data_IF_541321287684
#
_entry.id   IF_541321287684
#
_cell.length_a   1.000
_cell.length_b   1.000
_cell.length_c   1.000
_cell.angle_alpha   90.00
_cell.angle_beta   90.00
_cell.angle_gamma   90.00
#
_symmetry.space_group_name_H-M   'P 1'
#
loop_
_entity.id
_entity.type
_entity.pdbx_description
1 polymer ?
#
# COMPACT_ATOMS: atom_id res chain seq x y z
N UNK A 1 -13.26 16.09 -1.23
CA UNK A 1 -12.54 14.90 -0.71
C UNK A 1 -13.23 14.49 0.81
N UNK A 2 -13.25 15.34 1.87
CA UNK A 2 -13.90 14.50 3.01
C UNK A 2 -15.22 13.74 2.86
N UNK A 3 -16.03 15.06 2.35
CA UNK A 3 -17.56 14.11 1.89
C UNK A 3 -17.67 12.87 0.90
N UNK A 4 -16.69 12.53 0.53
CA UNK A 4 -16.35 10.94 -0.50
C UNK A 4 -16.25 10.25 0.59
N UNK A 5 -15.29 10.81 1.38
CA UNK A 5 -15.08 9.55 2.22
C UNK A 5 -16.08 9.55 3.36
N UNK A 6 -16.55 10.63 3.91
CA UNK A 6 -18.22 10.22 4.97
C UNK A 6 -19.44 9.22 4.17
N UNK A 7 -18.87 9.82 2.70
CA UNK A 7 -20.29 8.53 2.22
C UNK A 7 -19.82 7.39 1.96
N UNK A 8 -19.10 7.03 1.84
CA UNK A 8 -17.90 5.54 1.61
C UNK A 8 -18.19 5.01 2.82
N UNK A 9 -17.71 5.54 3.93
CA UNK A 9 -17.61 5.32 5.31
C UNK A 9 -19.48 4.90 5.97
N UNK A 10 -20.18 5.68 5.45
CA UNK A 10 -21.87 5.04 5.90
C UNK A 10 -22.34 4.44 5.46
N UNK A 11 -22.12 3.75 3.60
CA UNK A 11 -22.00 2.66 2.38
C UNK A 11 -21.57 1.37 3.95
N UNK A 12 -20.17 1.61 4.19
CA UNK A 12 -19.49 0.36 5.15
C UNK A 12 -20.50 -0.06 6.49
N UNK A 13 -21.06 1.38 6.75
CA UNK A 13 -21.31 0.98 8.47
C UNK A 13 -22.88 0.10 7.77
N UNK A 14 -23.70 0.53 6.86
CA UNK A 14 -24.96 0.37 6.45
C UNK A 14 -24.73 -1.08 5.97
N UNK A 15 -23.83 -1.86 4.88
CA UNK A 15 -23.68 -3.11 4.82
C UNK A 15 -23.53 -3.71 6.14
N UNK A 16 -22.71 -3.09 7.17
CA UNK A 16 -22.67 -4.08 8.45
C UNK A 16 -23.86 -4.58 9.19
N UNK A 17 -24.43 -3.00 9.25
CA UNK A 17 -25.77 -3.24 9.92
C UNK A 17 -26.87 -4.19 8.97
N UNK A 18 -26.88 -3.96 7.85
CA UNK A 18 -27.65 -5.07 7.01
C UNK A 18 -27.19 -6.74 7.46
N UNK A 19 -25.85 -7.27 7.56
CA UNK A 19 -25.58 -8.17 7.83
C UNK A 19 -25.64 -8.49 9.53
N UNK A 20 -26.61 -7.45 10.41
CA UNK A 20 -25.98 -8.21 11.72
C UNK A 20 -24.91 -7.54 12.75
N UNK A 21 -24.42 -6.85 11.86
CA UNK A 21 -23.35 -6.34 13.06
C UNK A 21 -23.77 -5.38 13.94
N UNK A 22 -23.83 -4.65 15.14
CA UNK A 22 -24.17 -3.67 16.09
C UNK A 22 -23.10 -2.68 15.70
N UNK A 23 -23.49 -1.55 14.75
CA UNK A 23 -22.55 -0.30 14.11
C UNK A 23 -22.57 0.76 14.89
N UNK A 24 -21.53 1.11 15.20
CA UNK A 24 -21.66 2.73 15.99
C UNK A 24 -22.22 3.97 14.62
N UNK A 25 -21.81 5.48 15.53
CA UNK A 25 -22.03 6.34 14.60
C UNK A 25 -21.09 6.99 14.21
N UNK A 26 -20.74 7.48 13.06
CA UNK A 26 -19.65 8.90 12.95
C UNK A 26 -19.91 9.92 14.20
N UNK A 27 -18.81 10.05 15.03
CA UNK A 27 -18.07 11.49 15.95
C UNK A 27 -17.67 12.08 15.06
N UNK A 28 -18.23 13.37 15.33
CA UNK A 28 -17.26 14.59 14.92
C UNK A 28 -15.91 14.81 15.51
N UNK A 29 -14.45 15.03 14.79
CA UNK A 29 -13.44 15.53 15.11
C UNK A 29 -13.43 17.04 15.21
N UNK A 30 -12.74 17.31 16.26
CA UNK A 30 -12.42 18.41 16.20
C UNK A 30 -11.60 18.99 15.11
N UNK A 31 -11.09 20.43 14.60
CA UNK A 31 -10.47 20.85 13.55
C UNK A 31 -8.95 20.26 13.46
N UNK A 32 -8.08 20.28 15.01
CA UNK A 32 -7.03 20.10 15.48
C UNK A 32 -6.82 18.81 15.60
N UNK A 33 -7.91 17.70 15.37
CA UNK A 33 -8.04 16.49 15.95
C UNK A 33 -7.64 15.76 14.68
N UNK A 34 -8.14 16.08 13.25
CA UNK A 34 -7.78 15.31 12.04
C UNK A 34 -6.07 15.26 12.03
N UNK A 35 -5.75 13.86 11.96
CA UNK A 35 -4.07 13.76 11.34
C UNK A 35 -4.25 12.94 10.36
N UNK A 36 -5.00 13.26 9.08
CA UNK A 36 -4.89 12.59 8.05
C UNK A 36 -5.37 13.97 6.83
N UNK A 37 -4.73 14.03 5.50
CA UNK A 37 -5.31 14.25 4.79
C UNK A 37 -5.30 13.67 3.54
N UNK A 38 -5.81 13.49 2.42
CA UNK A 38 -5.90 12.51 1.38
C UNK A 38 -6.12 13.88 -0.03
N UNK A 39 -5.29 13.68 -0.84
CA UNK A 39 -5.49 14.48 -2.15
C UNK A 39 -5.57 13.30 -3.40
N UNK A 40 -6.51 13.26 -3.97
CA UNK A 40 -6.65 12.43 -4.86
C UNK A 40 -7.09 12.82 -6.30
N UNK A 41 -6.35 14.51 -6.77
CA UNK A 41 -6.25 15.13 -7.52
C UNK A 41 -5.45 14.75 -8.78
N UNK A 42 -5.35 14.57 -10.00
CA UNK A 42 -4.78 14.31 -10.94
C UNK A 42 -3.85 15.76 -10.73
N UNK A 43 -2.09 15.72 -11.51
CA UNK A 43 -1.51 16.71 -11.43
C UNK A 43 -0.41 17.11 -10.06
N UNK A 44 -0.07 15.77 -9.80
CA UNK A 44 0.75 15.87 -8.54
C UNK A 44 1.97 15.65 -9.57
N UNK A 45 3.45 16.68 -9.14
CA UNK A 45 4.56 16.51 -10.03
C UNK A 45 5.21 16.30 -8.48
N UNK A 46 6.05 14.78 -8.98
CA UNK A 46 7.34 14.69 -7.89
C UNK A 46 8.73 14.64 -9.09
N UNK A 47 9.26 15.61 -7.99
CA UNK A 47 10.79 15.79 -8.83
C UNK A 47 11.77 14.84 -8.31
N UNK A 48 12.43 14.09 -8.81
CA UNK A 48 13.21 13.34 -8.03
C UNK A 48 14.66 13.91 -8.17
N UNK A 49 14.53 15.13 -9.12
CA UNK A 49 16.04 15.96 -9.57
C UNK A 49 16.46 16.25 -7.82
N UNK A 50 16.56 16.05 -6.49
CA UNK A 50 16.87 16.37 -5.46
C UNK A 50 18.27 16.34 -5.38
N UNK A 51 18.85 15.34 -6.62
CA UNK A 51 20.42 15.33 -6.66
C UNK A 51 20.81 14.49 -5.46
N UNK A 52 19.78 13.43 -4.65
CA UNK A 52 20.40 12.82 -3.66
C UNK A 52 19.61 11.78 -4.08
N UNK A 53 20.02 10.14 -4.29
CA UNK A 53 19.11 8.99 -4.18
C UNK A 53 17.89 8.87 -3.11
N UNK A 54 16.53 8.36 -3.64
CA UNK A 54 16.25 8.52 -2.56
C UNK A 54 15.43 8.99 -1.89
N UNK A 55 15.70 10.76 -2.30
CA UNK A 55 14.48 11.81 -2.18
C UNK A 55 14.01 12.31 -3.06
N UNK A 56 12.61 12.38 -2.64
CA UNK A 56 12.05 13.87 -3.87
C UNK A 56 11.27 15.13 -3.20
N UNK A 57 10.74 15.67 -4.28
CA UNK A 57 10.01 16.81 -3.38
C UNK A 57 8.17 16.27 -4.09
N UNK A 58 7.33 16.37 -3.55
CA UNK A 58 5.96 16.22 -4.28
C UNK A 58 5.58 17.80 -3.88
N UNK A 59 5.32 18.35 -4.87
CA UNK A 59 4.74 19.60 -5.31
C UNK A 59 2.98 19.71 -4.85
N UNK A 60 2.59 20.36 -3.43
CA UNK A 60 0.63 20.29 -3.89
C UNK A 60 0.66 21.88 -4.26
N UNK A 61 0.19 22.58 -5.18
CA UNK A 61 0.20 23.21 -5.70
C UNK A 61 -0.60 24.57 -4.88
N UNK A 62 -1.30 24.23 -3.76
CA UNK A 62 -2.04 25.14 -2.85
C UNK A 62 -1.59 24.99 -1.61
N UNK A 63 -0.87 23.99 -1.24
CA UNK A 63 -0.33 24.25 0.44
C UNK A 63 1.11 24.40 0.54
N UNK A 64 2.17 23.49 -0.15
CA UNK A 64 3.59 23.90 0.25
C UNK A 64 4.27 22.39 -1.10
N UNK A 65 5.57 22.81 -0.85
CA UNK A 65 6.89 21.53 -1.63
C UNK A 65 6.97 20.53 0.06
N UNK A 66 7.01 19.34 -0.19
CA UNK A 66 7.11 18.59 0.89
C UNK A 66 8.45 17.55 0.18
N UNK A 67 9.62 17.42 0.88
CA UNK A 67 10.45 16.87 1.17
C UNK A 67 10.55 14.98 1.80
N UNK A 68 10.59 14.16 1.04
CA UNK A 68 10.41 12.83 1.60
C UNK A 68 11.41 11.53 1.22
N UNK A 69 11.67 11.05 1.62
CA UNK A 69 12.78 10.29 1.59
C UNK A 69 12.06 8.87 1.33
N UNK A 70 12.36 7.88 0.01
CA UNK A 70 12.14 6.69 -0.48
C UNK A 70 12.97 6.16 -0.13
N UNK A 71 12.28 4.55 0.37
CA UNK A 71 12.80 3.28 0.50
C UNK A 71 12.77 2.69 -1.00
N UNK A 72 11.80 3.39 -1.87
CA UNK A 72 12.20 2.74 -3.90
C UNK A 72 11.92 3.73 -4.40
N UNK A 73 12.75 3.60 -5.38
CA UNK A 73 12.14 4.58 -6.96
C UNK A 73 10.58 4.42 -7.27
N UNK A 74 10.11 5.38 -7.44
CA UNK A 74 8.66 5.40 -8.44
C UNK A 74 9.03 4.82 -9.83
N UNK A 75 8.12 3.88 -10.17
CA UNK A 75 8.60 3.72 -11.45
C UNK A 75 8.34 4.87 -12.77
N UNK A 76 9.10 4.81 -13.74
CA UNK A 76 9.45 5.50 -14.70
C UNK A 76 8.15 6.19 -15.52
N UNK A 77 7.35 5.43 -15.92
CA UNK A 77 5.92 5.92 -16.40
C UNK A 77 4.37 5.42 -15.54
N UNK A 78 4.73 5.59 -14.48
CA UNK A 78 3.59 5.74 -13.03
C UNK A 78 3.08 7.34 -12.84
N UNK A 79 1.85 7.59 -13.51
CA UNK A 79 0.62 8.11 -12.76
C UNK A 79 0.32 7.94 -11.47
N UNK A 80 0.82 9.79 -10.32
CA UNK A 80 0.17 9.66 -8.92
C UNK A 80 -1.03 9.91 -9.09
N UNK A 81 -2.18 8.84 -8.42
CA UNK A 81 -3.35 8.80 -8.41
C UNK A 81 -3.72 9.34 -7.10
N UNK A 82 -2.93 9.27 -6.11
CA UNK A 82 -3.19 10.14 -4.49
C UNK A 82 -2.04 9.87 -3.73
N UNK A 83 -2.36 10.77 -2.91
CA UNK A 83 -1.16 11.36 -1.76
C UNK A 83 -1.76 11.27 -0.71
N UNK A 84 -1.56 10.91 0.49
CA UNK A 84 -1.74 10.92 1.57
C UNK A 84 -0.84 10.99 2.84
N UNK A 85 -1.20 12.44 3.53
CA UNK A 85 -0.40 12.82 4.53
C UNK A 85 -1.51 12.36 6.06
N UNK A 86 -0.25 11.55 6.41
CA UNK A 86 -0.85 11.38 8.12
C UNK A 86 0.57 11.59 8.98
N UNK A 87 -0.22 12.23 10.03
CA UNK A 87 0.74 12.52 11.62
C UNK A 87 0.17 11.22 12.16
N UNK A 88 1.40 10.29 12.73
CA UNK A 88 1.51 9.34 13.61
C UNK A 88 1.01 9.60 15.34
N UNK A 89 0.48 8.84 15.87
CA UNK A 89 0.59 9.08 17.04
C UNK A 89 1.68 9.39 17.74
N UNK A 90 3.12 9.46 17.84
CA UNK A 90 4.27 10.13 17.84
C UNK A 90 4.44 10.99 17.65
N UNK A 91 3.92 11.76 16.33
CA UNK A 91 3.80 13.30 15.97
C UNK A 91 4.92 13.68 14.73
N UNK A 92 5.15 12.04 14.35
CA UNK A 92 5.98 12.25 13.05
C UNK A 92 4.48 12.56 11.93
N UNK A 93 5.41 12.81 10.72
CA UNK A 93 4.75 13.35 9.44
C UNK A 93 4.77 11.90 8.50
N UNK A 94 4.00 10.94 8.20
CA UNK A 94 4.46 9.62 6.94
C UNK A 94 3.19 10.16 5.84
N UNK A 95 3.64 10.36 4.41
CA UNK A 95 3.63 10.36 3.40
C UNK A 95 3.12 8.87 2.45
N UNK A 96 1.74 8.73 2.23
CA UNK A 96 1.55 7.60 1.36
C UNK A 96 1.76 8.31 -0.48
N UNK A 97 2.29 7.60 -1.31
CA UNK A 97 2.21 8.33 -2.79
C UNK A 97 1.52 6.99 -2.92
N UNK A 98 0.13 6.95 -4.03
CA UNK A 98 -0.56 5.63 -4.33
C UNK A 98 -0.05 5.97 -6.22
N UNK A 99 0.51 5.05 -6.89
CA UNK A 99 0.85 5.32 -7.98
C UNK A 99 -0.25 4.05 -8.64
N UNK A 100 -0.43 4.42 -10.18
CA UNK A 100 -0.67 3.80 -11.37
C UNK A 100 0.36 2.96 -12.15
N UNK A 101 1.09 2.25 -12.72
CA UNK A 101 1.40 1.88 -13.41
C UNK A 101 1.56 0.63 -14.68
N UNK A 102 1.53 0.74 -16.13
CA UNK A 102 1.69 -0.68 -16.22
C UNK A 102 3.20 -0.87 -15.80
N UNK A 103 2.82 -2.05 -15.46
CA UNK A 103 3.72 -3.13 -15.06
C UNK A 103 3.48 -3.96 -15.76
N UNK A 104 4.89 -4.57 -16.33
CA UNK A 104 5.20 -5.52 -17.17
C UNK A 104 5.29 -6.65 -16.64
N UNK A 105 4.28 -7.20 -16.05
CA UNK A 105 4.01 -8.07 -15.59
C UNK A 105 3.27 -9.83 -16.90
N UNK A 106 4.09 -10.68 -17.30
CA UNK A 106 3.39 -11.33 -17.48
C UNK A 106 2.03 -11.94 -17.34
N UNK A 107 1.45 -11.98 -18.91
CA UNK A 107 -0.20 -12.49 -18.75
C UNK A 107 -0.01 -13.73 -18.25
N UNK A 108 -1.35 -13.72 -17.40
CA UNK A 108 -2.11 -14.94 -17.07
C UNK A 108 -1.74 -15.94 -17.69
N UNK A 109 -1.26 -16.93 -17.51
CA UNK A 109 -0.96 -17.92 -18.47
C UNK A 109 -2.36 -18.74 -18.49
N UNK A 110 -2.75 -19.54 -20.05
CA UNK A 110 -4.15 -20.02 -20.00
C UNK A 110 -4.34 -21.43 -19.42
N UNK A 111 -5.33 -21.57 -18.86
CA UNK A 111 -4.97 -23.35 -18.28
C UNK A 111 -4.45 -24.24 -19.27
N UNK A 112 -4.36 -24.71 -20.25
CA UNK A 112 -4.25 -25.45 -21.31
C UNK A 112 -2.16 -25.33 -21.22
N UNK A 113 -1.93 -23.90 -20.51
CA UNK A 113 -0.70 -23.44 -20.66
C UNK A 113 0.06 -23.78 -19.05
N UNK A 114 -1.36 -24.16 -18.29
CA UNK A 114 -0.21 -24.77 -16.37
C UNK A 114 0.03 -25.91 -16.51
N UNK A 115 1.34 -26.41 -16.79
CA UNK A 115 1.49 -27.82 -16.45
C UNK A 115 1.48 -27.60 -14.67
N UNK A 116 1.48 -29.00 -14.78
CA UNK A 116 1.14 -29.56 -12.83
C UNK A 116 2.50 -29.66 -12.55
N UNK A 117 3.46 -29.75 -13.18
CA UNK A 117 4.81 -30.42 -12.44
C UNK A 117 5.47 -28.72 -12.39
N UNK A 118 5.02 -27.89 -12.80
CA UNK A 118 5.30 -26.12 -12.92
C UNK A 118 4.82 -25.48 -11.71
N UNK A 119 3.64 -26.66 -11.30
CA UNK A 119 2.98 -25.41 -10.45
C UNK A 119 3.72 -26.12 -9.03
N UNK A 120 3.44 -24.26 -8.33
CA UNK A 120 3.99 -24.48 -7.19
C UNK A 120 2.78 -23.90 -5.89
N UNK A 121 2.24 -24.70 -4.53
CA UNK A 121 1.12 -24.70 -3.80
C UNK A 121 2.13 -24.31 -2.57
N UNK A 122 1.21 -22.93 -1.99
CA UNK A 122 1.64 -22.09 -0.89
C UNK A 122 0.25 -22.48 0.42
N UNK A 123 1.06 -23.23 1.37
CA UNK A 123 0.54 -23.38 2.09
C UNK A 123 0.82 -22.36 3.61
N UNK A 124 -0.72 -22.18 4.64
CA UNK A 124 -0.37 -21.70 5.66
C UNK A 124 -0.29 -22.68 6.76
N UNK A 125 0.82 -22.41 7.60
CA UNK A 125 0.89 -23.64 8.39
C UNK A 125 1.02 -23.26 10.07
N UNK A 126 0.55 -24.20 10.92
CA UNK A 126 0.51 -23.66 12.39
C UNK A 126 2.12 -23.77 13.66
N UNK A 127 2.70 -24.64 12.44
CA UNK A 127 4.39 -24.82 13.03
C UNK A 127 5.40 -24.18 12.29
N UNK A 128 4.87 -23.63 10.93
CA UNK A 128 5.60 -23.20 9.97
C UNK A 128 4.68 -21.90 9.07
N UNK A 129 4.68 -21.07 9.29
CA UNK A 129 3.96 -20.16 8.90
C UNK A 129 3.52 -19.82 7.19
N UNK A 130 4.69 -20.26 6.38
CA UNK A 130 4.67 -19.88 5.08
C UNK A 130 5.87 -21.72 4.80
N UNK A 131 4.47 -22.11 3.58
CA UNK A 131 6.04 -23.45 3.06
C UNK A 131 5.09 -23.77 1.93
N UNK A 132 5.66 -24.46 0.84
CA UNK A 132 5.34 -24.65 -0.49
C UNK A 132 4.96 -26.37 -0.44
N UNK A 133 4.70 -26.93 -1.68
CA UNK A 133 4.33 -27.97 -2.08
C UNK A 133 5.66 -29.06 -2.02
N UNK A 134 6.69 -28.26 -2.06
CA UNK A 134 7.83 -28.99 -1.92
C UNK A 134 8.70 -28.86 -0.52
N UNK A 135 7.77 -28.59 0.51
CA UNK A 135 8.33 -28.49 1.63
C UNK A 135 9.14 -27.63 2.16
N UNK A 136 9.41 -26.54 1.04
CA UNK A 136 10.53 -25.20 0.82
C UNK A 136 9.68 -24.70 1.87
N UNK A 137 10.58 -23.65 2.93
CA UNK A 137 10.42 -22.99 4.40
C UNK A 137 10.50 -21.60 3.85
N UNK A 138 9.92 -20.32 4.15
CA UNK A 138 10.06 -19.17 3.98
C UNK A 138 10.48 -18.76 5.56
N UNK A 139 11.75 -18.07 5.73
CA UNK A 139 12.50 -17.81 6.81
C UNK A 139 11.62 -16.22 7.19
N UNK A 140 11.35 -15.63 8.40
CA UNK A 140 10.85 -13.94 8.72
C UNK A 140 11.84 -13.40 8.00
N UNK A 141 11.36 -12.23 7.52
CA UNK A 141 11.87 -11.19 7.18
C UNK A 141 12.35 -10.32 8.05
N UNK A 142 13.29 -10.52 8.32
CA UNK A 142 14.31 -9.60 9.16
C UNK A 142 14.85 -8.23 8.89
N UNK A 143 14.75 -7.39 9.33
CA UNK A 143 15.20 -6.19 9.15
C UNK A 143 16.33 -5.52 8.35
N UNK A 144 17.02 -6.58 8.18
CA UNK A 144 18.41 -6.44 8.08
C UNK A 144 19.34 -7.41 6.69
N UNK A 145 18.15 -8.36 6.72
CA UNK A 145 18.88 -9.30 5.74
C UNK A 145 17.70 -9.70 4.31
N UNK A 146 17.79 -9.90 3.61
CA UNK A 146 16.58 -9.88 2.18
C UNK A 146 16.83 -11.64 2.44
N UNK A 147 15.71 -11.59 2.83
CA UNK A 147 14.57 -13.16 2.55
C UNK A 147 15.53 -13.77 1.70
N UNK A 148 15.91 -15.06 2.49
CA UNK A 148 16.85 -16.17 1.77
C UNK A 148 15.59 -17.75 2.13
N UNK A 149 15.21 -17.69 0.71
CA UNK A 149 13.83 -19.54 1.01
C UNK A 149 15.10 -20.23 1.41
N UNK A 150 14.64 -20.84 2.13
CA UNK A 150 15.60 -22.46 2.89
C UNK A 150 15.01 -23.72 2.01
N UNK A 151 15.17 -24.53 1.42
CA UNK A 151 14.63 -25.44 1.08
C UNK A 151 15.28 -27.16 2.07
N UNK A 152 14.54 -27.27 3.15
CA UNK A 152 14.78 -28.38 3.71
C UNK A 152 15.13 -29.39 2.63
N UNK A 153 16.23 -30.44 2.68
CA UNK A 153 16.45 -31.42 1.99
C UNK A 153 16.12 -32.56 2.81
#
# INVERSE_FOLDING_TARGET
>A
MAVRRIRHSESVLESRQERGFNVGRFKWKAPREYRSVTYNQSGFEVDSHTGRAGHAVVNFSKIDDFHLDYHRPLPDNADITEVILKKQNTGDWTVSIVVDYDAEYPDKPTVEDISVEETVGIHLGITKLIHDSKNCTFAHLDEDNVSRCYCES
#
